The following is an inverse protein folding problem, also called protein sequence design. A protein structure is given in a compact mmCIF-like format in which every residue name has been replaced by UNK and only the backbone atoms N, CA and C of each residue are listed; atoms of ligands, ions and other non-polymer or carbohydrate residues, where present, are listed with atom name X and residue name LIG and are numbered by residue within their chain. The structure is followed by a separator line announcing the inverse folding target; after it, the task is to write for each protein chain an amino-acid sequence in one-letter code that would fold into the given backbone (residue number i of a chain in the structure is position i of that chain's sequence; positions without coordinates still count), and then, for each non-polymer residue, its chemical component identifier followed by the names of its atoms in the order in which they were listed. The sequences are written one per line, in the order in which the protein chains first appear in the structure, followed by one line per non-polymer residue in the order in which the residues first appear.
data_IF_798709113169
#
_entry.id   IF_798709113169
#
_cell.length_a   1.000
_cell.length_b   1.000
_cell.length_c   1.000
_cell.angle_alpha   90.00
_cell.angle_beta   90.00
_cell.angle_gamma   90.00
#
_symmetry.space_group_name_H-M   'P 1'
#
loop_
_entity.id
_entity.type
_entity.pdbx_description
1 polymer ?
#
# COMPACT_ATOMS: atom_id res chain seq x y z
N UNK A 1 -16.39 -6.57 -3.35
CA UNK A 1 -15.16 -7.19 -3.76
C UNK A 1 -13.59 -6.60 -3.02
N UNK A 2 -13.40 -6.86 -2.29
CA UNK A 2 -11.75 -6.24 -2.06
C UNK A 2 -10.72 -7.11 -2.90
N UNK A 3 -10.28 -6.75 -3.12
CA UNK A 3 -9.03 -7.71 -4.33
C UNK A 3 -7.85 -7.54 -4.06
N UNK A 4 -7.38 -8.36 -2.79
CA UNK A 4 -5.58 -8.57 -2.05
C UNK A 4 -5.22 -9.49 -1.54
N UNK A 5 -4.56 -9.69 -1.40
CA UNK A 5 -3.75 -10.97 -1.10
C UNK A 5 -3.16 -10.74 0.48
N UNK A 6 -2.74 -9.53 0.66
CA UNK A 6 -2.21 -8.91 1.81
C UNK A 6 -3.40 -8.80 2.94
N UNK A 7 -2.83 -10.00 3.90
CA UNK A 7 -3.98 -10.07 5.16
C UNK A 7 -4.05 -9.07 6.21
N UNK A 8 -3.09 -8.23 6.10
CA UNK A 8 -3.63 -6.72 6.96
C UNK A 8 -4.27 -5.74 6.39
N UNK A 9 -4.06 -5.04 4.94
CA UNK A 9 -4.99 -4.68 3.92
C UNK A 9 -6.05 -5.36 3.88
N UNK A 10 -6.59 -6.42 3.99
CA UNK A 10 -7.75 -7.42 4.31
C UNK A 10 -8.39 -7.16 5.86
N UNK A 11 -7.65 -7.05 6.81
CA UNK A 11 -7.99 -6.69 7.75
C UNK A 11 -8.59 -5.42 8.13
N UNK A 12 -7.39 -4.45 7.53
CA UNK A 12 -7.91 -3.00 7.91
C UNK A 12 -9.17 -2.75 6.57
N UNK A 13 -9.21 -3.04 5.46
CA UNK A 13 -10.66 -2.74 5.17
C UNK A 13 -12.30 -3.39 5.37
N UNK A 14 -11.68 -4.48 6.21
CA UNK A 14 -13.22 -5.26 6.84
C UNK A 14 -13.03 -4.39 8.24
N UNK A 15 -12.71 -3.96 8.88
CA UNK A 15 -12.54 -3.01 10.10
C UNK A 15 -13.31 -2.20 9.87
N UNK A 16 -12.98 -1.47 8.68
CA UNK A 16 -13.30 -0.08 8.02
C UNK A 16 -14.84 0.00 7.72
N UNK A 17 -14.81 -0.74 7.24
CA UNK A 17 -15.99 -1.05 6.40
C UNK A 17 -17.45 -1.75 7.67
N UNK A 18 -16.80 -2.58 8.78
CA UNK A 18 -17.92 -3.08 9.81
C UNK A 18 -18.72 -2.14 10.59
N UNK A 19 -18.56 -1.03 10.54
CA UNK A 19 -19.15 0.44 10.69
C UNK A 19 -20.21 0.69 9.66
N UNK A 20 -20.71 0.10 8.65
CA UNK A 20 -21.24 0.37 7.68
C UNK A 20 -22.13 -0.47 7.37
N UNK A 21 -23.46 -0.46 6.41
CA UNK A 21 -24.20 -1.37 5.67
C UNK A 21 -23.93 -2.11 4.16
N UNK A 22 -22.28 -1.58 4.21
CA UNK A 22 -21.74 -2.21 3.15
C UNK A 22 -21.32 -3.36 3.78
N UNK A 23 -21.33 -4.95 3.01
CA UNK A 23 -20.45 -6.15 2.98
C UNK A 23 -19.74 -6.30 2.21
N UNK A 24 -18.23 -6.28 2.66
CA UNK A 24 -17.16 -6.65 1.96
C UNK A 24 -16.77 -7.64 2.15
N UNK A 25 -16.80 -8.51 0.88
CA UNK A 25 -16.20 -9.83 0.43
C UNK A 25 -14.38 -9.55 0.45
N UNK A 26 -13.53 -10.40 0.53
CA UNK A 26 -12.40 -10.41 0.60
C UNK A 26 -11.98 -12.04 -0.28
N UNK A 27 -10.70 -11.99 -0.98
CA UNK A 27 -10.32 -13.34 -1.09
C UNK A 27 -10.58 -14.17 -0.32
N UNK A 28 -10.54 -14.43 0.48
CA UNK A 28 -10.27 -15.81 1.46
C UNK A 28 -11.83 -16.27 1.61
N UNK A 29 -12.95 -15.70 0.38
CA UNK A 29 -14.06 -16.24 0.25
C UNK A 29 -14.32 -17.32 -1.07
N UNK A 30 -13.28 -16.76 -1.73
CA UNK A 30 -13.23 -17.70 -3.14
C UNK A 30 -12.22 -18.58 -2.89
N UNK A 31 -12.01 -19.86 -3.79
CA UNK A 31 -10.77 -20.67 -4.24
C UNK A 31 -10.25 -20.37 -5.49
N UNK A 32 -8.69 -20.77 -5.19
CA UNK A 32 -7.66 -21.15 -6.81
C UNK A 32 -7.89 -19.62 -7.24
N UNK A 33 -7.49 -18.48 -6.46
CA UNK A 33 -7.15 -16.82 -7.18
C UNK A 33 -6.15 -16.53 -6.66
N UNK A 34 -5.60 -17.08 -7.82
CA UNK A 34 -4.14 -16.88 -7.70
C UNK A 34 -3.79 -14.74 -7.90
N UNK A 35 -2.08 -14.72 -6.96
CA UNK A 35 -1.86 -13.43 -7.15
C UNK A 35 -1.45 -12.66 -8.67
N UNK A 36 -2.03 -11.65 -8.59
CA UNK A 36 -1.50 -11.26 -10.28
C UNK A 36 0.00 -10.64 -10.12
N UNK A 37 0.53 -10.59 -11.51
CA UNK A 37 1.71 -9.59 -11.14
C UNK A 37 1.78 -8.12 -11.35
N UNK A 38 1.80 -7.06 -10.55
CA UNK A 38 1.82 -6.10 -11.11
C UNK A 38 2.83 -5.87 -11.98
N UNK A 39 2.41 -4.89 -13.14
CA UNK A 39 3.42 -4.61 -14.13
C UNK A 39 3.44 -3.23 -14.68
N UNK A 40 2.26 -2.43 -13.55
CA UNK A 40 2.31 -0.92 -14.19
C UNK A 40 3.32 -0.17 -13.61
N UNK A 41 3.41 0.70 -14.29
CA UNK A 41 4.44 2.08 -13.95
C UNK A 41 3.60 3.33 -13.07
N UNK A 42 2.78 3.27 -12.15
CA UNK A 42 2.40 4.12 -11.32
C UNK A 42 1.06 3.02 -10.29
N UNK A 43 0.93 3.57 -9.30
CA UNK A 43 0.12 2.81 -8.57
C UNK A 43 -1.18 3.07 -8.79
N UNK A 44 -2.11 3.92 -9.45
CA UNK A 44 -2.98 3.85 -10.22
C UNK A 44 -3.36 2.62 -11.43
N UNK A 45 -1.89 2.56 -12.13
CA UNK A 45 -2.24 1.28 -13.00
C UNK A 45 -2.03 0.29 -12.20
N UNK A 46 -1.21 0.00 -11.19
CA UNK A 46 -1.39 -1.94 -10.81
C UNK A 46 -2.48 -2.12 -9.69
N UNK A 47 -3.12 -0.91 -9.33
CA UNK A 47 -4.56 -1.35 -8.70
C UNK A 47 -5.51 -1.24 -9.57
N UNK A 48 -5.57 -0.81 -11.03
CA UNK A 48 -6.70 -0.84 -11.54
C UNK A 48 -6.06 -2.24 -12.56
N UNK A 49 -4.99 -2.94 -12.48
CA UNK A 49 -4.44 -4.36 -13.09
C UNK A 49 -5.38 -5.37 -11.41
N UNK A 50 -5.32 -5.14 -10.63
CA UNK A 50 -6.11 -5.65 -9.52
C UNK A 50 -7.32 -6.39 -9.51
N UNK A 51 -7.57 -5.51 -9.79
CA UNK A 51 -9.30 -5.03 -9.23
C UNK A 51 -9.94 -5.40 -11.01
N UNK A 52 -9.42 -4.98 -12.32
CA UNK A 52 -10.00 -5.19 -13.28
C UNK A 52 -9.79 -7.02 -13.37
N UNK A 53 -9.24 -7.49 -13.15
CA UNK A 53 -8.74 -9.33 -12.92
C UNK A 53 -9.80 -9.47 -12.03
N UNK A 54 -9.82 -9.02 -10.66
CA UNK A 54 -10.76 -9.51 -9.75
C UNK A 54 -12.43 -9.47 -10.27
N UNK A 55 -13.09 -8.28 -10.57
CA UNK A 55 -14.00 -8.52 -11.72
C UNK A 55 -14.03 -9.34 -12.75
N UNK A 56 -13.24 -9.59 -13.64
CA UNK A 56 -13.06 -10.68 -15.17
C UNK A 56 -13.15 -11.69 -14.00
N UNK A 57 -12.93 -12.56 -13.08
CA UNK A 57 -13.13 -13.50 -12.67
C UNK A 57 -14.13 -13.84 -12.09
N UNK A 58 -14.34 -13.04 -10.98
CA UNK A 58 -15.44 -13.15 -10.15
C UNK A 58 -17.17 -12.52 -10.49
N UNK A 59 -16.69 -12.01 -11.78
CA UNK A 59 -18.26 -11.11 -12.26
C UNK A 59 -18.58 -10.06 -11.53
N UNK A 60 -18.20 -10.06 -10.12
CA UNK A 60 -18.48 -8.90 -8.60
C UNK A 60 -18.17 -7.28 -9.41
N UNK A 61 -18.65 -6.31 -9.02
CA UNK A 61 -18.31 -5.27 -9.18
C UNK A 61 -16.60 -5.18 -7.52
N UNK A 62 -15.37 -5.01 -8.34
CA UNK A 62 -14.37 -5.02 -7.55
C UNK A 62 -13.15 -4.00 -7.65
N UNK A 63 -12.81 -3.93 -6.11
CA UNK A 63 -12.11 -2.82 -5.88
C UNK A 63 -10.48 -3.56 -5.60
N UNK A 64 -9.68 -2.65 -5.70
CA UNK A 64 -7.94 -3.15 -5.46
C UNK A 64 -7.28 -1.98 -5.22
N UNK A 65 -6.44 -1.82 -4.20
CA UNK A 65 -5.21 -0.82 -3.67
C UNK A 65 -3.82 -0.46 -4.11
N UNK A 66 -3.51 -0.25 -4.26
CA UNK A 66 -1.76 -0.39 -5.03
C UNK A 66 -1.55 0.79 -3.69
N UNK A 67 -0.59 0.90 -2.86
CA UNK A 67 0.79 1.68 -2.17
C UNK A 67 1.76 1.30 -1.74
N UNK A 68 2.60 2.42 -1.73
CA UNK A 68 3.89 2.84 -0.95
C UNK A 68 4.37 3.68 -0.83
N UNK A 69 5.60 3.61 -0.39
CA UNK A 69 6.57 4.56 0.62
C UNK A 69 7.24 5.49 -0.68
N UNK A 70 7.21 6.50 -0.71
CA UNK A 70 7.77 7.61 -1.36
C UNK A 70 9.10 8.37 -0.91
N UNK A 71 10.17 8.44 -1.14
CA UNK A 71 11.13 9.20 0.14
C UNK A 71 11.96 10.08 -0.71
N UNK A 72 11.82 11.04 -0.51
CA UNK A 72 12.36 12.18 -1.13
C UNK A 72 13.82 12.47 -1.68
N UNK A 73 14.75 11.85 0.01
CA UNK A 73 16.29 11.80 -0.52
C UNK A 73 16.72 10.53 -1.17
N UNK A 74 15.81 9.43 -1.76
CA UNK A 74 15.94 8.39 -2.48
C UNK A 74 14.82 8.83 -4.29
N UNK A 75 14.74 10.12 -4.81
CA UNK A 75 14.15 10.07 -5.48
C UNK A 75 13.05 9.47 -5.50
N UNK A 76 11.92 9.53 -4.79
CA UNK A 76 10.58 8.53 -4.66
C UNK A 76 10.89 7.24 -4.42
N UNK A 77 12.15 7.17 -4.68
CA UNK A 77 12.18 5.20 -4.30
C UNK A 77 11.70 4.98 -3.35
N UNK A 78 11.21 3.90 -2.52
CA UNK A 78 10.74 2.84 -3.47
C UNK A 78 9.61 2.77 -4.10
N UNK A 79 8.41 3.55 -3.84
CA UNK A 79 7.17 4.00 -4.91
C UNK A 79 6.76 2.66 -4.65
N UNK A 80 5.87 2.67 -6.15
CA UNK A 80 5.66 1.41 -6.94
C UNK A 80 6.07 -0.38 -6.34
N UNK A 81 7.66 0.09 -5.89
CA UNK A 81 8.75 -1.02 -5.61
C UNK A 81 8.48 -1.25 -4.25
N UNK A 82 7.80 -0.63 -3.61
CA UNK A 82 7.73 -0.86 -1.61
C UNK A 82 7.76 -1.95 -0.85
N UNK A 83 6.96 -3.26 -1.45
CA UNK A 83 6.55 -4.50 -1.03
C UNK A 83 7.75 -4.90 -1.29
N UNK A 84 8.21 -5.20 -2.48
CA UNK A 84 9.43 -6.17 -3.38
C UNK A 84 11.11 -5.07 -2.72
N UNK A 85 10.58 -4.21 -2.44
CA UNK A 85 11.84 -3.34 -2.11
C UNK A 85 12.16 -3.87 -0.43
N UNK A 86 11.04 -4.38 0.37
CA UNK A 86 11.64 -4.96 2.10
C UNK A 86 11.79 -6.41 1.68
N UNK A 87 11.03 -7.38 0.73
CA UNK A 87 11.21 -8.15 1.08
C UNK A 87 12.73 -8.63 -0.02
N UNK A 88 13.49 -7.69 -0.52
CA UNK A 88 14.42 -7.84 -1.25
C UNK A 88 16.04 -8.22 -0.02
N UNK A 89 15.72 -7.68 1.12
CA UNK A 89 16.69 -8.02 2.47
C UNK A 89 16.07 -9.52 3.18
N UNK A 90 17.30 -9.44 3.66
CA UNK A 90 16.82 -10.75 4.57
C UNK A 90 16.22 -10.05 6.04
N UNK A 91 15.74 -9.03 6.18
CA UNK A 91 15.10 -8.61 7.27
C UNK A 91 15.12 -7.04 6.98
N UNK A 92 13.78 -6.26 7.64
CA UNK A 92 12.98 -5.01 7.77
C UNK A 92 13.85 -4.45 8.37
N UNK A 93 14.92 -4.41 9.44
CA UNK A 93 16.24 -4.09 9.51
C UNK A 93 17.06 -3.32 8.87
N UNK A 94 17.31 -4.34 7.92
CA UNK A 94 18.46 -4.05 7.00
C UNK A 94 18.00 -2.86 5.73
N UNK A 95 16.45 -2.69 5.67
CA UNK A 95 15.90 -2.16 4.63
C UNK A 95 15.74 -0.77 5.38
N UNK A 96 15.47 -0.66 6.62
CA UNK A 96 15.61 0.42 7.61
C UNK A 96 16.82 1.20 8.04
N UNK A 97 17.73 0.30 7.87
CA UNK A 97 19.03 1.37 8.01
C UNK A 97 19.70 1.68 6.73
N UNK A 98 19.13 1.11 5.61
CA UNK A 98 19.91 1.68 4.13
C UNK A 98 18.68 3.25 3.90
N UNK A 99 17.62 3.43 4.28
CA UNK A 99 16.36 4.12 3.87
C UNK A 99 16.90 5.32 4.93
N UNK A 100 17.19 5.16 6.46
CA UNK A 100 17.73 6.03 7.19
C UNK A 100 19.18 6.49 6.94
N UNK A 101 19.94 5.72 6.37
CA UNK A 101 21.09 6.11 5.76
C UNK A 101 21.52 7.27 5.11
N UNK A 102 20.38 7.00 3.88
CA UNK A 102 20.31 7.48 2.79
C UNK A 102 19.65 9.02 2.97
N UNK A 103 18.62 9.06 3.97
CA UNK A 103 17.89 10.02 4.52
C UNK A 103 18.89 11.38 5.09
N UNK A 104 19.68 10.36 6.24
CA UNK A 104 20.74 11.06 6.80
C UNK A 104 22.03 11.76 6.01
N UNK A 105 22.49 11.08 5.00
CA UNK A 105 23.39 11.50 3.88
C UNK A 105 23.18 12.66 2.66
N UNK A 106 21.23 12.58 2.52
CA UNK A 106 21.40 13.97 1.75
C UNK A 106 20.80 14.86 2.71
N UNK A 107 20.70 14.60 3.95
CA UNK A 107 20.26 15.36 4.85
C UNK A 107 18.41 15.98 4.49
N UNK A 108 17.72 14.87 4.17
CA UNK A 108 16.24 15.18 3.82
C UNK A 108 15.72 14.32 4.31
N UNK A 109 14.77 14.14 5.54
CA UNK A 109 13.78 13.11 5.72
C UNK A 109 12.22 12.73 5.53
N UNK A 110 11.87 13.64 4.19
CA UNK A 110 10.89 13.93 3.97
C UNK A 110 10.41 12.81 2.83
N UNK A 111 9.30 12.28 2.79
CA UNK A 111 8.60 11.26 2.50
C UNK A 111 7.25 10.98 2.83
N UNK A 112 6.58 10.45 1.75
CA UNK A 112 5.23 10.48 1.78
C UNK A 112 4.82 9.26 1.69
N UNK A 113 3.55 8.43 1.96
CA UNK A 113 2.76 7.09 1.66
C UNK A 113 1.77 7.67 0.35
N UNK A 114 1.68 7.35 -0.71
CA UNK A 114 0.68 7.29 -1.49
C UNK A 114 0.11 5.65 -1.54
N UNK A 115 -1.49 6.14 -1.90
CA UNK A 115 -2.23 4.69 -2.16
C UNK A 115 -3.16 5.31 -3.26
N UNK A 116 -3.19 4.19 -4.16
CA UNK A 116 -4.43 4.33 -5.23
C UNK A 116 -5.42 3.53 -4.95
N UNK A 117 -6.63 3.72 -5.01
CA UNK A 117 -7.67 2.28 -5.14
C UNK A 117 -8.66 2.69 -6.21
N UNK A 118 -8.63 1.60 -7.14
CA UNK A 118 -9.63 1.53 -8.43
C UNK A 118 -10.69 0.50 -8.06
N UNK A 119 -11.81 1.30 -8.41
CA UNK A 119 -12.92 0.51 -8.33
C UNK A 119 -13.59 0.01 -9.79
N UNK A 120 -13.18 -1.02 -10.23
CA UNK A 120 -14.30 -1.44 -11.32
C UNK A 120 -15.63 -2.44 -10.84
N UNK A 121 -16.50 -1.50 -11.63
CA UNK A 121 -18.28 -1.79 -11.23
C UNK A 121 -18.48 -2.92 -12.42
N UNK A 122 -17.78 -2.28 -13.73
CA UNK A 122 -17.99 -3.14 -14.90
C UNK A 122 -17.24 -3.09 -16.00
N UNK A 123 -17.11 -3.89 -17.24
CA UNK A 123 -16.07 -3.97 -17.79
C UNK A 123 -16.07 -2.53 -18.81
N UNK A 124 -16.30 -1.76 -18.70
CA UNK A 124 -16.64 -0.32 -19.05
C UNK A 124 -16.53 1.24 -18.07
N UNK A 125 -16.24 0.80 -16.96
CA UNK A 125 -16.45 1.34 -15.66
C UNK A 125 -15.51 1.17 -14.64
N UNK A 126 -14.37 2.13 -14.56
CA UNK A 126 -13.38 1.66 -13.58
C UNK A 126 -13.41 3.12 -12.99
N UNK A 127 -13.09 3.25 -11.66
CA UNK A 127 -13.09 4.42 -10.79
C UNK A 127 -11.95 4.41 -10.01
N UNK A 128 -11.52 6.00 -10.04
CA UNK A 128 -10.18 5.91 -9.31
C UNK A 128 -10.41 6.65 -7.61
N UNK A 129 -9.63 6.53 -6.86
CA UNK A 129 -9.80 7.10 -5.15
C UNK A 129 -7.77 7.72 -5.35
N UNK A 130 -7.12 8.81 -4.71
CA UNK A 130 -6.28 8.59 -4.37
C UNK A 130 -5.77 8.92 -3.36
N UNK A 131 -5.01 8.82 -2.19
CA UNK A 131 -4.59 9.66 -0.88
C UNK A 131 -3.22 9.24 -1.02
N UNK A 132 -2.72 10.70 -0.07
CA UNK A 132 -1.43 11.04 0.26
C UNK A 132 -1.17 11.32 1.63
N UNK A 133 -0.39 10.68 2.21
CA UNK A 133 -0.15 10.83 3.90
C UNK A 133 1.39 11.90 3.82
N UNK A 134 1.64 12.71 4.00
CA UNK A 134 3.18 13.42 4.21
C UNK A 134 3.67 13.18 5.52
N UNK A 135 4.91 12.64 5.63
CA UNK A 135 5.84 12.58 6.62
C UNK A 135 6.98 12.49 6.85
N UNK A 136 7.71 12.34 7.15
CA UNK A 136 8.88 11.93 7.90
C UNK A 136 9.59 10.92 7.95
N UNK A 137 11.05 10.31 7.29
CA UNK A 137 11.57 9.31 8.06
C UNK A 137 12.38 9.55 9.43
N UNK A 138 11.89 8.89 10.45
CA UNK A 138 12.16 8.60 11.53
C UNK A 138 13.74 8.29 12.00
N UNK A 139 15.04 9.06 12.55
CA UNK A 139 16.21 8.27 13.24
C UNK A 139 16.59 6.74 13.51
N UNK A 140 15.17 6.32 13.59
CA UNK A 140 15.36 4.97 14.16
C UNK A 140 14.24 4.68 14.13
N UNK A 141 13.88 2.84 13.97
CA UNK A 141 12.32 2.55 13.96
C UNK A 141 11.74 2.89 15.36
N UNK A 142 10.92 3.23 15.65
CA UNK A 142 9.50 2.93 16.60
C UNK A 142 8.18 2.12 16.70
N UNK A 143 7.49 2.30 18.06
CA UNK A 143 6.31 1.68 17.90
C UNK A 143 5.98 0.22 18.06
N UNK A 144 5.22 -0.20 18.14
CA UNK A 144 5.01 -1.92 18.15
C UNK A 144 3.94 -2.59 17.74
N UNK A 145 3.01 -1.17 16.73
CA UNK A 145 1.83 -1.40 15.85
C UNK A 145 2.02 -1.06 14.59
N UNK A 146 1.36 -1.43 13.52
CA UNK A 146 1.51 -0.88 12.17
C UNK A 146 2.32 -2.57 11.40
N UNK A 147 2.88 -2.26 10.33
CA UNK A 147 3.37 -2.92 9.58
C UNK A 147 4.32 -2.30 8.10
N UNK A 148 5.10 -3.02 7.66
CA UNK A 148 5.62 -2.91 6.82
C UNK A 148 6.84 -1.40 7.11
N UNK A 149 6.14 0.01 6.58
CA UNK A 149 7.42 1.12 6.62
C UNK A 149 7.10 1.74 8.12
N UNK A 150 5.75 1.34 8.87
CA UNK A 150 4.88 2.43 9.69
C UNK A 150 6.15 2.46 11.02
N UNK A 151 6.84 1.67 11.28
CA UNK A 151 7.95 1.95 12.39
C UNK A 151 9.12 3.53 12.10
N UNK A 152 9.64 3.11 10.45
CA UNK A 152 10.41 4.10 10.58
C UNK A 152 9.57 5.59 9.83
N UNK A 153 8.24 5.65 9.60
CA UNK A 153 7.40 7.15 9.29
C UNK A 153 6.79 7.70 10.37
N UNK A 154 6.71 8.93 10.19
CA UNK A 154 6.27 9.71 11.26
C UNK A 154 5.29 11.07 10.03
N UNK A 155 4.19 10.45 10.21
CA UNK A 155 3.09 11.41 9.91
C UNK A 155 3.25 12.96 10.12
N UNK A 156 2.96 13.85 8.99
CA UNK A 156 2.81 15.49 9.88
C UNK A 156 2.00 15.47 11.09
N UNK A 157 0.65 15.20 10.97
CA UNK A 157 -0.38 15.73 11.24
C UNK A 157 -0.31 15.00 12.65
N UNK A 158 0.44 13.77 13.00
CA UNK A 158 0.89 13.79 14.59
C UNK A 158 1.42 14.31 15.54
N UNK A 159 0.99 14.77 16.31
CA UNK A 159 1.14 15.75 17.65
C UNK A 159 2.53 14.63 18.17
N UNK A 160 3.53 14.96 18.43
CA UNK A 160 4.49 14.50 18.79
C UNK A 160 4.41 14.42 20.87
N UNK A 161 3.81 12.77 20.92
CA UNK A 161 3.41 12.77 22.44
C UNK A 161 4.85 12.26 22.97
#
# INVERSE_FOLDING_TARGET
MFFSHNKNKIKEVLNFFNKTKINILSLDSFQNILEIKETGYSFEENAKIKSNYGYKKLKLPCFADDSGICISAMNNFPGIKSKRFLEKHSSYKKTFAIIINETNKFSDNRAYFQTSISLTLNQNKTIFFNGVVKGEISSEPKGKYGFHYDPIFIPNNLKKE
#
